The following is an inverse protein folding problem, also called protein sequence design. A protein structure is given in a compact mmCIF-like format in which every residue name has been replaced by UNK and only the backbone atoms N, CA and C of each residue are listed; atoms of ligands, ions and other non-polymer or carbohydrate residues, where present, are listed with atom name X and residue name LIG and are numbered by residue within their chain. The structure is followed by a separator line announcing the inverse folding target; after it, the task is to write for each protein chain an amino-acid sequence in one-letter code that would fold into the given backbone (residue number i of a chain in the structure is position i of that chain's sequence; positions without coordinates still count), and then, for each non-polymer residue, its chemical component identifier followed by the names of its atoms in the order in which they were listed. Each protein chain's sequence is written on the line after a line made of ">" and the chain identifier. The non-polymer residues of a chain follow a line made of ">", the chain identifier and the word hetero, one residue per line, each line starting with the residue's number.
data_IF_835318934321
#
_entry.id   IF_835318934321
#
_cell.length_a   1.000
_cell.length_b   1.000
_cell.length_c   1.000
_cell.angle_alpha   90.00
_cell.angle_beta   90.00
_cell.angle_gamma   90.00
#
_symmetry.space_group_name_H-M   'P 1'
#
loop_
_entity.id
_entity.type
_entity.pdbx_description
1 polymer ?
#
# COMPACT_ATOMS: atom_id res chain seq x y z
N UNK A 1 -40.03 -14.52 -2.90
CA UNK A 1 -39.20 -13.39 -3.44
C UNK A 1 -38.07 -12.78 -2.27
N UNK A 2 -36.92 -13.34 -2.06
CA UNK A 2 -36.04 -12.18 -1.33
C UNK A 2 -35.71 -11.40 -1.98
N UNK A 3 -35.90 -10.04 -1.09
CA UNK A 3 -35.47 -8.86 -1.23
C UNK A 3 -33.82 -8.96 -0.80
N UNK A 4 -33.25 -9.09 -1.39
CA UNK A 4 -31.75 -8.78 -0.80
C UNK A 4 -31.24 -7.89 -0.96
N UNK A 5 -31.62 -7.22 0.71
CA UNK A 5 -30.77 -6.04 0.92
C UNK A 5 -29.73 -5.99 0.84
N UNK A 6 -29.57 -4.49 -0.24
CA UNK A 6 -28.28 -4.47 -1.06
C UNK A 6 -27.89 -3.50 0.42
N UNK A 7 -26.93 -4.06 1.49
CA UNK A 7 -26.21 -3.21 2.30
C UNK A 7 -25.51 -1.84 1.65
N UNK A 8 -25.96 -0.96 2.05
CA UNK A 8 -25.69 0.42 1.34
C UNK A 8 -24.76 1.07 2.27
N UNK A 9 -23.49 -0.33 2.61
CA UNK A 9 -22.41 0.07 3.73
C UNK A 9 -22.08 1.77 2.74
N UNK A 10 -22.09 3.09 3.65
CA UNK A 10 -21.36 3.79 3.29
C UNK A 10 -20.09 3.70 4.13
N UNK A 11 -19.56 3.47 3.08
CA UNK A 11 -17.86 2.49 3.21
C UNK A 11 -16.81 3.72 2.65
N UNK A 12 -16.73 5.16 3.43
CA UNK A 12 -15.22 5.82 3.00
C UNK A 12 -14.45 4.99 3.04
N UNK A 13 -13.54 5.13 1.89
CA UNK A 13 -11.80 4.31 2.03
C UNK A 13 -11.49 4.92 3.70
N UNK A 14 -10.94 4.29 4.06
CA UNK A 14 -9.82 4.81 5.87
C UNK A 14 -9.39 6.18 5.32
N UNK A 15 -9.11 6.90 6.30
CA UNK A 15 -8.44 8.73 5.87
C UNK A 15 -7.02 8.14 5.10
N UNK A 16 -6.60 8.56 4.61
CA UNK A 16 -5.34 9.17 3.39
C UNK A 16 -3.91 8.15 4.32
N UNK A 17 -3.28 7.64 3.21
CA UNK A 17 -1.83 7.61 3.89
C UNK A 17 -1.40 8.56 4.41
N UNK A 18 -0.89 8.37 5.56
CA UNK A 18 0.28 9.53 5.97
C UNK A 18 1.69 9.10 5.38
N UNK A 19 2.45 9.83 4.63
CA UNK A 19 3.38 9.03 4.02
C UNK A 19 4.76 10.07 4.63
N UNK A 20 4.32 10.73 5.80
CA UNK A 20 5.94 11.76 6.30
C UNK A 20 6.96 10.53 6.74
N UNK A 21 7.95 10.84 6.42
CA UNK A 21 9.23 10.03 6.52
C UNK A 21 9.72 9.64 8.23
N UNK A 22 9.24 9.66 8.72
CA UNK A 22 9.56 9.86 10.50
C UNK A 22 8.98 8.56 11.08
N UNK A 23 9.65 7.75 12.32
CA UNK A 23 9.51 6.69 12.67
C UNK A 23 7.66 6.36 12.93
N UNK A 24 7.29 4.97 11.87
CA UNK A 24 5.84 4.57 12.26
C UNK A 24 5.61 4.64 10.86
N UNK A 25 6.30 4.71 9.58
CA UNK A 25 5.72 4.33 8.58
C UNK A 25 5.37 2.98 8.26
N UNK A 26 5.90 2.14 8.22
CA UNK A 26 5.65 0.66 8.15
C UNK A 26 4.70 0.36 8.80
N UNK A 27 4.73 0.59 10.44
CA UNK A 27 3.34 0.95 11.08
C UNK A 27 1.83 1.13 10.21
N UNK A 28 1.97 2.49 9.79
CA UNK A 28 1.07 2.99 9.09
C UNK A 28 0.43 2.36 8.25
N UNK A 29 1.83 2.04 7.04
CA UNK A 29 1.41 1.10 6.20
C UNK A 29 0.64 -0.07 6.56
N UNK A 30 1.20 -1.02 7.62
CA UNK A 30 0.68 -2.33 7.99
C UNK A 30 -1.00 -2.07 8.11
N UNK A 31 -1.57 -1.17 9.01
CA UNK A 31 -2.71 -0.86 9.70
C UNK A 31 -3.47 -0.17 8.35
N UNK A 32 -2.85 0.59 7.41
CA UNK A 32 -4.07 1.29 6.54
C UNK A 32 -4.31 0.28 5.25
N UNK A 33 -3.10 -0.77 4.87
CA UNK A 33 -3.60 -1.35 3.64
C UNK A 33 -4.43 -2.90 4.48
N UNK A 34 -4.51 -3.03 5.93
CA UNK A 34 -5.51 -3.78 6.63
C UNK A 34 -7.02 -3.61 6.25
N UNK A 35 -7.29 -1.75 6.53
CA UNK A 35 -8.23 -1.13 6.34
C UNK A 35 -8.89 -1.31 4.83
N UNK A 36 -7.95 -0.70 4.40
CA UNK A 36 -8.33 -1.02 2.70
C UNK A 36 -8.55 -2.19 2.10
N UNK A 37 -8.42 -3.45 2.65
CA UNK A 37 -8.51 -4.84 2.59
C UNK A 37 -9.88 -4.66 2.56
N UNK A 38 -10.19 -4.51 3.99
CA UNK A 38 -11.51 -4.87 4.55
C UNK A 38 -12.73 -4.09 3.70
N UNK A 39 -12.06 -2.95 3.35
CA UNK A 39 -12.88 -1.63 2.12
C UNK A 39 -13.19 -2.64 0.94
N UNK A 40 -11.81 -3.21 0.40
CA UNK A 40 -11.81 -3.76 -1.32
C UNK A 40 -12.78 -5.13 -1.01
N UNK A 41 -13.22 -5.98 0.29
CA UNK A 41 -14.13 -7.05 0.10
C UNK A 41 -15.17 -6.20 0.44
N UNK A 42 -15.62 -5.34 1.06
CA UNK A 42 -17.27 -5.29 1.79
C UNK A 42 -17.63 -4.33 0.24
N UNK A 43 -16.78 -3.12 -0.46
CA UNK A 43 -17.30 -3.18 -1.51
C UNK A 43 -16.78 -3.76 -2.66
N UNK A 44 -16.41 -5.38 -2.69
CA UNK A 44 -16.71 -6.03 -4.10
C UNK A 44 -15.85 -5.63 -4.78
N UNK A 45 -14.54 -4.84 -4.28
CA UNK A 45 -13.77 -4.36 -5.36
C UNK A 45 -13.10 -5.44 -6.26
N UNK A 46 -12.73 -6.60 -5.47
CA UNK A 46 -12.32 -7.31 -6.45
C UNK A 46 -12.83 -8.01 -7.29
N UNK A 47 -14.52 -7.53 -7.28
CA UNK A 47 -14.55 -8.29 -9.06
C UNK A 47 -15.16 -7.26 -9.90
N UNK A 48 -14.59 -6.22 -9.68
CA UNK A 48 -14.60 -4.98 -10.71
C UNK A 48 -13.84 -4.91 -11.54
N UNK A 49 -13.87 -4.28 -12.41
CA UNK A 49 -12.52 -3.74 -13.44
C UNK A 49 -11.52 -3.22 -13.09
N UNK A 50 -10.44 -3.60 -13.71
CA UNK A 50 -9.06 -3.23 -12.98
C UNK A 50 -8.90 -1.59 -12.57
N UNK A 51 -9.12 -0.70 -13.97
CA UNK A 51 -9.20 0.28 -13.92
C UNK A 51 -9.50 1.14 -13.08
N UNK A 52 -10.93 0.47 -12.26
CA UNK A 52 -12.26 1.19 -11.29
C UNK A 52 -11.80 0.76 -9.80
N UNK A 53 -10.81 -0.69 -9.92
CA UNK A 53 -9.58 -0.74 -8.84
C UNK A 53 -8.94 -0.14 -8.54
N UNK A 54 -7.82 0.62 -9.45
CA UNK A 54 -7.27 1.32 -9.43
C UNK A 54 -7.70 2.47 -9.24
N UNK A 55 -8.55 3.50 -9.51
CA UNK A 55 -9.25 4.86 -9.48
C UNK A 55 -9.31 4.93 -8.17
N UNK A 56 -10.22 3.66 -7.56
CA UNK A 56 -10.83 3.83 -6.34
C UNK A 56 -9.71 3.54 -4.68
N UNK A 57 -8.31 2.84 -5.37
CA UNK A 57 -6.94 2.88 -4.79
C UNK A 57 -6.47 4.40 -4.81
N UNK A 58 -5.97 4.44 -5.53
CA UNK A 58 -5.71 6.61 -6.06
C UNK A 58 -6.59 7.34 -5.02
N UNK A 59 -7.65 7.55 -5.31
CA UNK A 59 -8.53 7.85 -4.56
C UNK A 59 -8.39 8.10 -2.92
N UNK A 60 -8.35 6.65 -2.34
CA UNK A 60 -7.95 6.43 -0.52
C UNK A 60 -7.16 6.42 -0.58
N UNK A 61 -5.65 6.12 -1.51
CA UNK A 61 -4.62 6.05 -0.77
C UNK A 61 -4.01 7.64 -0.08
N UNK A 62 -4.58 8.72 -1.10
CA UNK A 62 -4.25 10.20 -0.88
C UNK A 62 -2.46 10.49 -1.72
N UNK A 63 -2.72 11.73 -1.90
CA UNK A 63 -1.87 12.22 -2.82
C UNK A 63 -0.78 12.18 -2.44
N UNK A 64 -0.10 12.05 -1.05
CA UNK A 64 1.24 11.54 -0.96
C UNK A 64 1.67 10.19 -1.57
N UNK A 65 1.01 9.07 -1.54
CA UNK A 65 1.49 8.26 -1.85
C UNK A 65 0.94 8.18 -3.11
N UNK A 66 0.54 8.50 -4.26
CA UNK A 66 0.48 8.95 -5.56
C UNK A 66 1.72 9.31 -6.25
N UNK A 67 2.23 10.48 -5.64
CA UNK A 67 3.36 10.71 -6.13
C UNK A 67 4.56 9.78 -5.47
N UNK A 68 4.35 8.79 -4.70
CA UNK A 68 5.65 7.93 -4.84
C UNK A 68 5.49 7.29 -5.67
N UNK A 69 4.08 6.25 -6.14
CA UNK A 69 3.32 5.31 -6.72
C UNK A 69 3.85 5.84 -8.24
N UNK A 70 4.04 6.97 -8.91
CA UNK A 70 4.26 7.95 -10.21
C UNK A 70 5.50 7.56 -10.40
N UNK A 71 6.75 7.33 -9.29
CA UNK A 71 7.83 7.36 -9.65
C UNK A 71 8.45 5.72 -9.37
N UNK A 72 7.75 4.97 -9.07
CA UNK A 72 8.44 3.16 -8.93
C UNK A 72 8.60 2.97 -10.55
N UNK A 73 9.57 2.13 -10.51
CA UNK A 73 10.00 1.69 -11.64
C UNK A 73 9.20 -0.12 -12.21
N UNK A 74 8.85 0.00 -13.14
CA UNK A 74 8.12 -1.25 -13.62
C UNK A 74 8.97 -1.96 -14.41
N UNK A 75 9.27 -3.03 -14.60
CA UNK A 75 9.64 -4.34 -15.28
C UNK A 75 8.68 -4.62 -16.54
N UNK A 76 9.29 -5.22 -17.55
CA UNK A 76 8.36 -5.41 -18.77
C UNK A 76 7.11 -6.39 -18.55
N UNK A 77 6.70 -7.23 -17.60
CA UNK A 77 6.17 -8.15 -16.91
C UNK A 77 5.26 -7.82 -15.65
N UNK A 78 5.87 -6.27 -15.49
CA UNK A 78 4.95 -5.11 -14.28
C UNK A 78 3.87 -4.25 -15.23
N UNK A 79 2.57 -4.85 -15.14
CA UNK A 79 1.35 -3.69 -15.00
C UNK A 79 1.44 -2.51 -14.04
N UNK A 80 1.43 -1.09 -14.25
CA UNK A 80 1.42 -0.25 -13.59
C UNK A 80 0.33 0.28 -13.22
N UNK A 81 -1.09 -0.07 -13.86
CA UNK A 81 -2.11 -0.23 -14.15
C UNK A 81 -3.11 -1.60 -13.09
N UNK A 82 -1.84 -2.64 -12.67
CA UNK A 82 -1.94 -3.56 -11.69
C UNK A 82 -2.31 -3.17 -10.17
N UNK A 83 -3.12 -3.32 -9.54
CA UNK A 83 -3.02 -3.04 -8.22
C UNK A 83 -2.46 -3.98 -7.26
N UNK A 84 -1.90 -5.32 -7.36
CA UNK A 84 -1.46 -5.69 -6.55
C UNK A 84 0.25 -5.76 -7.20
N UNK A 85 0.47 -5.39 -8.27
CA UNK A 85 1.97 -4.92 -8.66
C UNK A 85 2.10 -3.48 -8.18
N UNK A 86 1.35 -2.40 -7.60
CA UNK A 86 1.75 -1.30 -7.31
C UNK A 86 1.61 -1.23 -5.64
N UNK A 87 0.46 -1.92 -5.18
CA UNK A 87 0.42 -2.22 -3.65
C UNK A 87 2.11 -3.00 -3.31
N UNK A 88 2.26 -4.18 -3.93
CA UNK A 88 3.61 -4.42 -3.37
C UNK A 88 4.87 -3.20 -3.94
N UNK A 89 4.83 -3.04 -4.79
CA UNK A 89 6.05 -1.49 -4.78
C UNK A 89 5.86 -0.51 -3.54
N UNK A 90 4.70 -0.32 -3.11
CA UNK A 90 4.10 0.94 -1.87
C UNK A 90 4.73 -0.06 -1.05
N UNK A 91 4.52 -1.18 -0.48
CA UNK A 91 4.71 -2.07 0.82
C UNK A 91 6.70 -1.64 0.74
N UNK A 92 7.00 -2.19 -0.09
CA UNK A 92 8.50 -2.44 -0.22
C UNK A 92 9.30 -1.08 -0.19
N UNK A 93 8.24 0.20 -0.33
CA UNK A 93 9.01 1.07 -0.01
C UNK A 93 8.59 1.85 1.02
N UNK A 94 7.15 1.29 2.03
CA UNK A 94 7.12 1.76 3.28
C UNK A 94 7.44 0.67 4.10
N UNK A 95 8.30 -0.10 3.86
CA UNK A 95 8.91 -1.23 4.70
C UNK A 95 10.10 -0.58 4.96
N UNK A 96 10.80 -0.23 3.88
CA UNK A 96 11.82 -0.05 3.34
C UNK A 96 12.87 -0.85 2.54
N UNK A 97 13.46 -1.15 1.74
CA UNK A 97 14.54 -2.34 1.34
C UNK A 97 15.51 -2.23 2.84
N UNK A 98 15.51 -3.50 3.32
CA UNK A 98 16.50 -3.31 4.24
C UNK A 98 17.74 -4.19 3.25
N UNK A 99 18.43 -3.20 3.03
CA UNK A 99 19.80 -3.42 1.94
C UNK A 99 20.62 -4.22 3.35
N UNK A 100 21.24 -5.56 3.13
CA UNK A 100 21.51 -6.52 4.28
C UNK A 100 22.59 -6.32 3.97
N UNK A 101 23.31 -5.38 2.50
CA UNK A 101 25.18 -5.32 2.59
C UNK A 101 24.93 -3.65 3.46
N UNK A 102 24.19 -3.12 3.72
CA UNK A 102 24.47 -1.77 4.42
C UNK A 102 24.53 -2.27 5.99
N UNK A 103 23.10 -3.00 6.19
CA UNK A 103 22.81 -3.19 7.69
C UNK A 103 24.43 -4.09 8.26
N UNK A 104 25.04 -5.23 7.27
CA UNK A 104 26.07 -6.09 7.59
C UNK A 104 27.39 -5.41 7.28
N UNK A 105 27.06 -4.05 6.75
CA UNK A 105 28.17 -2.86 6.98
C UNK A 105 28.03 -2.21 8.52
N UNK A 106 27.13 -1.78 8.18
CA UNK A 106 26.93 -1.00 9.79
C UNK A 106 27.59 -2.11 11.25
N UNK A 107 26.65 -3.32 11.13
CA UNK A 107 27.18 -4.39 12.24
C UNK A 107 28.50 -4.53 12.16
N UNK A 108 29.15 -4.66 11.20
CA UNK A 108 30.87 -5.21 10.98
C UNK A 108 31.89 -3.95 11.53
N UNK A 109 31.03 -2.53 11.10
CA UNK A 109 31.49 -1.53 11.34
C UNK A 109 31.20 -1.32 13.23
N UNK A 110 30.55 -1.87 14.25
CA UNK A 110 30.50 -1.65 15.70
C UNK A 110 31.49 -2.13 15.86
N UNK A 111 32.39 -1.24 16.74
CA UNK A 111 33.10 -1.84 17.88
C UNK A 111 32.71 -2.36 19.00
N UNK A 112 32.81 -3.29 19.20
CA UNK A 112 32.16 -3.84 20.61
C UNK A 112 33.02 -3.17 21.75
N UNK A 113 32.53 -2.76 22.82
CA UNK A 113 33.46 -2.41 24.12
C UNK A 113 33.22 -3.86 25.41
N UNK A 114 34.51 -3.57 25.62
CA UNK A 114 35.37 -4.97 26.90
C UNK A 114 34.26 -5.74 27.37
#
# INVERSE_FOLDING_TARGET
>A
MGVSSVVRLNLRPSTQLNMNEGEGLPERWKMWKLQFQDFRTLARLSSAEKEFQMATFRHAVGEQAIRCISTFPYEADEDPEDWENVVNKLECYCLGFTNDTFERYKFNCRVQEP
#
